data_IF_248434733083
#
_entry.id   IF_248434733083
#
_cell.length_a   1.000
_cell.length_b   1.000
_cell.length_c   1.000
_cell.angle_alpha   90.00
_cell.angle_beta   90.00
_cell.angle_gamma   90.00
#
_symmetry.space_group_name_H-M   'P 1'
#
loop_
_entity.id
_entity.type
_entity.pdbx_description
1 polymer ?
#
# COMPACT_ATOMS: atom_id res chain seq x y z
N UNK A 1 10.42 -6.01 -5.68
CA UNK A 1 8.85 -6.48 -4.93
C UNK A 1 8.68 -6.55 -3.67
N UNK A 2 7.46 -5.63 -3.31
CA UNK A 2 7.39 -5.78 -1.93
C UNK A 2 5.55 -6.21 -2.37
N UNK A 3 5.37 -7.07 -0.98
CA UNK A 3 3.34 -7.52 -0.86
C UNK A 3 3.07 -6.95 0.63
N UNK A 4 1.69 -6.41 0.32
CA UNK A 4 1.39 -6.49 1.34
C UNK A 4 0.42 -7.60 1.91
N UNK A 5 0.12 -7.95 2.92
CA UNK A 5 -0.38 -9.15 3.55
C UNK A 5 -0.97 -8.35 4.71
N UNK A 6 -2.29 -8.59 4.47
CA UNK A 6 -3.17 -8.25 5.77
C UNK A 6 -3.02 -10.14 6.70
N UNK A 7 -4.06 -9.81 7.89
CA UNK A 7 -4.25 -10.77 8.85
C UNK A 7 -5.32 -9.79 9.50
N UNK A 8 -6.64 -10.52 9.78
CA UNK A 8 -7.61 -10.06 10.28
C UNK A 8 -8.82 -11.02 10.64
N UNK A 9 -9.04 -10.82 12.08
CA UNK A 9 -10.53 -11.34 12.45
C UNK A 9 -11.68 -10.92 11.67
N UNK A 10 -12.38 -11.24 11.12
CA UNK A 10 -13.57 -11.16 10.39
C UNK A 10 -14.76 -12.34 11.00
N UNK A 11 -15.77 -11.27 11.24
CA UNK A 11 -16.95 -12.30 12.07
C UNK A 11 -18.48 -11.67 10.84
N UNK A 12 -18.64 -12.60 10.95
CA UNK A 12 -20.09 -12.51 9.69
C UNK A 12 -19.94 -11.55 8.55
N UNK A 13 -18.74 -11.49 7.90
CA UNK A 13 -18.27 -11.08 6.81
C UNK A 13 -17.26 -11.52 6.14
N UNK A 14 -16.78 -11.30 4.86
CA UNK A 14 -15.93 -12.00 4.11
C UNK A 14 -15.63 -10.85 2.64
N UNK A 15 -14.66 -11.40 1.98
CA UNK A 15 -14.44 -10.38 0.36
C UNK A 15 -14.09 -9.49 0.91
N UNK A 16 -13.52 -8.78 2.22
CA UNK A 16 -12.69 -7.55 2.43
C UNK A 16 -11.48 -6.94 1.66
N UNK A 17 -11.89 -6.15 0.86
CA UNK A 17 -11.06 -5.36 -0.36
C UNK A 17 -11.07 -3.61 0.07
N UNK A 18 -9.92 -3.48 -0.84
CA UNK A 18 -10.34 -2.29 -0.48
C UNK A 18 -11.38 -1.35 -2.12
N UNK A 19 -12.07 -0.42 -1.36
CA UNK A 19 -12.78 0.07 -2.86
C UNK A 19 -11.88 1.16 -3.70
N UNK A 20 -11.48 -0.28 -4.64
CA UNK A 20 -10.48 0.71 -6.12
C UNK A 20 -11.12 0.77 -7.08
N UNK A 21 -12.02 2.10 -7.60
CA UNK A 21 -12.62 2.17 -9.06
C UNK A 21 -11.32 3.00 -9.96
N UNK A 22 -12.07 3.44 -11.13
CA UNK A 22 -10.95 4.43 -11.88
C UNK A 22 -11.95 5.62 -11.23
N UNK A 23 -13.22 6.16 -10.78
CA UNK A 23 -14.10 6.94 -10.71
C UNK A 23 -13.57 7.44 -9.25
N UNK A 24 -13.23 6.17 -8.24
CA UNK A 24 -12.79 6.83 -6.97
C UNK A 24 -11.83 5.48 -6.43
N UNK A 25 -10.36 6.33 -6.95
CA UNK A 25 -9.19 5.65 -6.95
C UNK A 25 -8.59 5.15 -5.74
N UNK A 26 -7.98 3.63 -4.88
CA UNK A 26 -7.86 3.82 -3.78
C UNK A 26 -6.22 3.59 -3.33
N UNK A 27 -6.46 5.21 -2.48
CA UNK A 27 -5.17 5.58 -1.92
C UNK A 27 -4.47 4.60 -1.14
N UNK A 28 -3.35 4.01 -1.22
CA UNK A 28 -2.19 2.94 -0.67
C UNK A 28 -1.34 3.63 0.09
N UNK A 29 -1.47 4.17 1.19
CA UNK A 29 -1.08 5.28 2.09
C UNK A 29 0.75 4.54 2.97
N UNK A 30 1.74 4.87 2.54
CA UNK A 30 2.42 4.09 3.00
C UNK A 30 3.64 5.12 3.37
N UNK A 31 4.33 5.12 4.70
CA UNK A 31 5.54 5.79 4.55
C UNK A 31 6.89 4.66 4.02
N UNK A 32 7.79 5.69 3.29
CA UNK A 32 8.83 5.26 2.42
C UNK A 32 10.10 5.62 2.82
N UNK A 33 11.17 4.78 2.98
CA UNK A 33 12.52 4.98 3.28
C UNK A 33 13.34 4.94 1.82
N UNK A 34 14.05 5.67 1.63
CA UNK A 34 15.36 5.93 0.76
C UNK A 34 16.55 4.39 0.48
N UNK A 35 16.33 3.83 -0.14
CA UNK A 35 17.56 2.83 -0.19
C UNK A 35 18.75 3.52 -0.56
N UNK A 36 18.87 4.38 -0.71
CA UNK A 36 20.52 5.01 -0.91
C UNK A 36 20.90 6.28 -0.09
N UNK A 37 20.13 6.69 0.45
CA UNK A 37 20.23 7.07 1.67
C UNK A 37 20.31 7.06 2.95
N UNK A 38 19.24 5.87 3.21
CA UNK A 38 18.49 5.24 4.47
C UNK A 38 17.51 6.53 5.73
N UNK A 39 17.23 7.60 4.80
CA UNK A 39 16.51 8.39 5.01
C UNK A 39 14.54 7.70 4.94
N UNK A 40 13.90 8.05 5.98
CA UNK A 40 12.26 7.90 5.91
C UNK A 40 11.67 9.48 5.63
N UNK A 41 11.26 9.56 4.98
CA UNK A 41 10.41 10.40 4.68
C UNK A 41 9.41 10.97 5.60
N UNK A 42 8.90 11.83 6.23
CA UNK A 42 8.16 12.09 7.65
C UNK A 42 6.79 12.40 7.67
N UNK A 43 6.55 12.17 5.68
CA UNK A 43 4.92 12.09 5.20
C UNK A 43 4.31 11.13 4.80
N UNK A 44 3.34 10.47 4.92
CA UNK A 44 3.01 9.05 3.95
C UNK A 44 2.78 9.69 2.75
N UNK A 45 3.02 8.73 1.65
CA UNK A 45 3.12 8.85 0.50
C UNK A 45 2.44 7.73 -0.06
N UNK A 46 0.93 8.40 -1.05
CA UNK A 46 0.42 7.73 -1.70
C UNK A 46 0.68 7.05 -2.71
N UNK A 47 0.51 5.84 -3.17
CA UNK A 47 0.16 5.30 -4.33
C UNK A 47 -1.10 4.63 -4.81
N UNK A 48 -1.21 4.64 -6.30
CA UNK A 48 -2.65 4.23 -6.67
C UNK A 48 -2.34 3.70 -7.74
N UNK A 49 -3.48 2.22 -8.32
CA UNK A 49 -3.16 1.90 -9.48
C UNK A 49 -3.03 2.48 -11.03
N UNK A 50 -4.49 3.58 -10.82
CA UNK A 50 -4.87 4.50 -12.17
C UNK A 50 -3.86 5.85 -12.25
N UNK A 51 -3.06 6.23 -11.82
CA UNK A 51 -2.24 7.14 -11.22
C UNK A 51 -1.23 6.66 -12.46
N UNK A 52 -0.76 7.24 -13.69
CA UNK A 52 0.22 7.05 -15.02
C UNK A 52 1.53 8.40 -14.51
N UNK A 53 2.50 8.05 -14.12
CA UNK A 53 3.38 9.06 -13.86
C UNK A 53 5.09 8.89 -14.74
N UNK A 54 5.42 9.86 -15.51
CA UNK A 54 6.22 9.72 -16.23
C UNK A 54 7.83 9.67 -15.49
N UNK A 55 8.50 8.57 -15.68
CA UNK A 55 9.74 8.76 -15.45
C UNK A 55 10.80 9.23 -16.13
N UNK A 56 11.79 10.59 -15.95
CA UNK A 56 12.91 11.15 -16.51
C UNK A 56 13.72 10.04 -16.85
N UNK A 57 14.22 10.13 -17.82
CA UNK A 57 15.23 9.62 -18.76
C UNK A 57 15.10 7.86 -19.18
N UNK A 58 13.59 7.69 -18.62
CA UNK A 58 13.08 6.23 -18.97
C UNK A 58 12.02 6.64 -19.88
N UNK A 59 12.08 5.14 -20.97
CA UNK A 59 10.31 5.57 -21.47
C UNK A 59 9.19 4.75 -20.40
N UNK A 60 9.57 4.46 -19.38
CA UNK A 60 8.33 3.63 -18.71
C UNK A 60 7.76 5.01 -18.29
N UNK A 61 6.29 4.65 -17.61
CA UNK A 61 5.64 4.99 -16.59
C UNK A 61 5.67 4.53 -15.44
N UNK A 62 5.18 4.73 -14.11
CA UNK A 62 4.97 4.32 -12.89
C UNK A 62 3.64 4.67 -12.12
N UNK A 63 3.42 4.84 -11.23
CA UNK A 63 2.41 4.90 -10.42
C UNK A 63 2.62 5.98 -9.18
N UNK A 64 3.94 5.65 -9.24
CA UNK A 64 4.43 7.17 -8.05
C UNK A 64 5.94 7.11 -8.20
N UNK A 65 5.99 8.26 -8.31
CA UNK A 65 7.66 8.70 -9.00
C UNK A 65 8.15 9.76 -7.77
N UNK A 66 9.59 9.35 -7.23
CA UNK A 66 9.75 10.30 -6.07
C UNK A 66 11.36 10.85 -6.61
N UNK A 67 11.82 11.84 -5.98
CA UNK A 67 13.17 12.09 -6.07
C UNK A 67 13.15 12.45 -4.48
N UNK A 68 14.40 11.52 -3.99
CA UNK A 68 15.02 11.91 -2.34
C UNK A 68 15.62 13.33 -2.51
N UNK A 69 15.08 13.83 -1.53
CA UNK A 69 15.50 15.27 -1.36
C UNK A 69 16.87 15.37 -0.85
N UNK A 70 17.65 14.49 0.45
CA UNK A 70 18.83 14.04 1.34
C UNK A 70 19.90 13.79 0.49
N UNK A 71 19.33 12.77 -0.56
CA UNK A 71 20.75 12.15 -1.76
C UNK A 71 21.28 13.33 -2.41
N UNK A 72 20.37 14.67 -2.69
CA UNK A 72 21.35 15.39 -2.85
C UNK A 72 22.40 16.41 -2.38
N UNK A 73 22.38 15.91 -1.34
CA UNK A 73 23.12 16.72 -0.52
C UNK A 73 24.65 15.54 0.30
N UNK A 74 23.94 14.43 -0.02
CA UNK A 74 25.11 13.65 0.62
C UNK A 74 26.50 13.17 -0.22
N UNK A 75 26.97 13.98 -0.79
CA UNK A 75 28.58 14.07 -1.24
C UNK A 75 29.14 14.89 -0.35
N UNK A 76 29.44 14.80 1.04
CA UNK A 76 30.50 14.98 2.12
C UNK A 76 31.78 14.74 1.87
N UNK A 77 32.45 13.77 0.81
CA UNK A 77 33.38 13.28 0.61
C UNK A 77 34.43 14.00 -0.61
N UNK A 78 35.17 14.37 -0.15
CA UNK A 78 36.21 15.80 -1.90
C UNK A 78 36.86 14.22 -2.15
N UNK A 79 36.01 13.65 -3.31
CA UNK A 79 36.68 12.59 -4.04
C UNK A 79 36.29 12.54 -5.82
N UNK A 80 37.05 13.27 -6.40
CA UNK A 80 37.19 13.32 -8.05
C UNK A 80 35.43 13.45 -8.62
N UNK A 81 35.15 14.74 -8.58
CA UNK A 81 33.98 15.48 -9.26
C UNK A 81 33.36 14.36 -10.66
N UNK A 82 34.17 14.27 -11.27
CA UNK A 82 33.80 14.05 -12.51
C UNK A 82 33.08 12.29 -12.74
N UNK A 83 33.50 11.64 -12.28
CA UNK A 83 33.71 9.97 -11.86
C UNK A 83 32.18 9.43 -11.05
N UNK A 84 32.35 10.21 -10.34
CA UNK A 84 31.32 9.62 -9.64
C UNK A 84 29.67 10.54 -9.86
N UNK A 85 29.65 11.45 -10.20
CA UNK A 85 28.46 11.97 -10.73
C UNK A 85 27.47 11.30 -11.54
N UNK A 86 28.09 10.39 -12.67
CA UNK A 86 27.43 9.53 -13.58
C UNK A 86 27.17 8.38 -12.68
N UNK A 87 27.82 7.72 -11.91
CA UNK A 87 27.88 6.49 -10.82
C UNK A 87 26.61 6.79 -9.14
N UNK A 88 26.30 7.68 -9.01
CA UNK A 88 25.42 8.17 -8.30
C UNK A 88 24.25 9.07 -8.78
N UNK A 89 23.65 8.70 -9.83
CA UNK A 89 22.83 9.40 -10.60
C UNK A 89 21.73 9.24 -9.71
N UNK A 90 21.02 10.89 -10.23
CA UNK A 90 19.39 10.62 -9.64
C UNK A 90 18.94 10.02 -9.42
N UNK A 91 18.45 9.21 -8.97
CA UNK A 91 17.60 7.52 -9.04
C UNK A 91 16.35 7.72 -8.47
N UNK A 92 15.53 8.17 -9.65
CA UNK A 92 14.17 8.42 -9.12
C UNK A 92 13.76 6.72 -8.85
N UNK A 93 12.91 7.89 -7.77
CA UNK A 93 12.27 6.20 -6.55
C UNK A 93 11.23 5.93 -7.31
N UNK A 94 10.42 4.79 -7.84
CA UNK A 94 9.13 4.47 -8.27
C UNK A 94 8.46 3.48 -7.59
N UNK A 95 7.47 3.53 -7.45
CA UNK A 95 6.24 2.31 -7.11
C UNK A 95 5.30 2.12 -8.29
N UNK A 96 5.01 1.02 -9.03
CA UNK A 96 4.19 0.46 -9.91
C UNK A 96 3.25 -0.33 -9.05
N UNK A 97 1.72 -0.57 -9.36
CA UNK A 97 0.55 -1.35 -8.95
C UNK A 97 0.36 -2.38 -10.22
N UNK A 98 0.32 -3.54 -10.12
CA UNK A 98 0.62 -4.24 -11.52
C UNK A 98 -0.98 -4.93 -11.40
N UNK A 99 -1.58 -5.42 -10.47
CA UNK A 99 -3.12 -5.97 -10.27
C UNK A 99 -3.70 -5.25 -8.62
N UNK A 100 -5.08 -5.73 -9.25
CA UNK A 100 -5.82 -5.28 -8.30
C UNK A 100 -5.74 -5.81 -6.94
N UNK A 101 -5.78 -5.71 -5.97
CA UNK A 101 -5.91 -6.56 -4.48
C UNK A 101 -7.06 -7.56 -4.54
N UNK A 102 -6.42 -8.11 -3.97
CA UNK A 102 -7.25 -9.86 -3.70
C UNK A 102 -7.94 -9.48 -2.49
N UNK A 103 -9.69 -9.89 -2.32
CA UNK A 103 -10.15 -9.95 -1.79
C UNK A 103 -9.51 -10.71 -0.43
N UNK A 104 -9.91 -10.29 0.79
CA UNK A 104 -9.59 -10.59 2.21
C UNK A 104 -10.39 -11.77 2.54
N UNK A 105 -10.92 -13.20 2.30
CA UNK A 105 -11.87 -13.77 2.80
C UNK A 105 -11.87 -14.62 4.10
N UNK A 106 -13.29 -15.03 4.48
CA UNK A 106 -13.26 -14.99 6.05
C UNK A 106 -12.38 -16.26 6.37
N UNK A 107 -11.55 -16.68 7.40
CA UNK A 107 -11.56 -18.20 8.00
C UNK A 107 -11.25 -18.24 9.10
N UNK A 108 -11.77 -19.18 9.81
CA UNK A 108 -11.27 -19.32 10.61
C UNK A 108 -10.10 -20.77 11.00
N UNK A 109 -8.97 -20.55 11.45
CA UNK A 109 -8.46 -19.54 12.03
C UNK A 109 -8.01 -18.11 11.24
N UNK A 110 -7.76 -17.04 11.92
CA UNK A 110 -7.23 -15.82 10.75
C UNK A 110 -6.14 -15.98 9.71
N UNK A 111 -5.88 -16.17 8.91
CA UNK A 111 -4.89 -16.94 7.52
C UNK A 111 -4.23 -15.48 7.15
N UNK A 112 -3.21 -15.15 7.37
CA UNK A 112 -2.52 -14.16 6.77
C UNK A 112 -2.16 -14.35 5.07
N UNK A 113 -2.75 -13.38 4.26
CA UNK A 113 -3.00 -13.58 2.91
C UNK A 113 -3.17 -11.79 2.47
N UNK A 114 -1.95 -12.34 0.83
CA UNK A 114 -1.31 -11.23 0.43
C UNK A 114 -2.51 -10.30 -0.10
N UNK A 115 -2.88 -9.21 0.09
CA UNK A 115 -3.29 -8.23 -0.51
C UNK A 115 -3.27 -7.50 -1.57
N UNK A 116 -2.41 -7.22 -1.76
CA UNK A 116 -1.56 -6.73 -2.74
C UNK A 116 -0.23 -6.55 -3.48
N UNK A 117 0.77 -6.66 -4.55
CA UNK A 117 1.37 -6.52 -5.02
C UNK A 117 2.24 -5.04 -5.53
N UNK A 118 3.51 -4.39 -4.75
CA UNK A 118 4.18 -3.16 -5.31
C UNK A 118 5.64 -3.43 -6.28
N UNK A 119 5.75 -3.36 -7.27
CA UNK A 119 7.02 -2.81 -8.08
C UNK A 119 7.81 -1.60 -7.14
N UNK A 120 8.54 -2.14 -6.64
CA UNK A 120 9.26 -0.50 -5.61
C UNK A 120 10.65 -0.58 -6.67
N UNK A 121 10.98 0.48 -7.13
CA UNK A 121 12.77 0.80 -7.33
C UNK A 121 13.47 2.10 -6.18
N UNK A 122 14.26 2.13 -5.42
CA UNK A 122 14.58 3.03 -5.09
C UNK A 122 14.34 3.35 -3.94
N UNK A 123 13.03 3.11 -3.07
CA UNK A 123 12.78 3.15 -2.11
C UNK A 123 11.94 1.79 -1.66
N UNK A 124 11.56 1.93 -0.10
CA UNK A 124 11.27 0.64 0.52
C UNK A 124 9.79 1.09 1.47
N UNK A 125 9.18 0.29 1.20
CA UNK A 125 7.91 0.62 2.61
C UNK A 125 8.34 -0.03 3.58
N UNK A 126 7.63 1.02 4.71
CA UNK A 126 8.54 0.72 5.97
C UNK A 126 6.89 0.89 7.01
N UNK A 127 6.20 1.12 6.85
CA UNK A 127 4.63 1.66 7.60
C UNK A 127 3.55 1.50 6.33
N UNK A 128 2.24 1.01 6.52
CA UNK A 128 1.19 0.90 5.70
C UNK A 128 0.28 1.54 6.26
N UNK A 129 -0.95 2.32 6.13
CA UNK A 129 -1.66 3.37 7.13
C UNK A 129 -2.85 2.27 5.61
N UNK A 130 -4.22 1.82 6.50
CA UNK A 130 -5.30 1.27 5.84
C UNK A 130 -6.33 2.34 5.90
N UNK A 131 -6.04 3.80 5.40
CA UNK A 131 -6.74 4.77 5.05
C UNK A 131 -7.30 4.95 3.84
N UNK A 132 -8.74 5.43 3.84
CA UNK A 132 -9.64 4.99 2.81
C UNK A 132 -10.63 4.15 2.64
N UNK A 133 -12.23 4.08 1.63
CA UNK A 133 -13.09 3.31 1.94
C UNK A 133 -12.74 1.90 1.57
N UNK A 134 -12.95 0.86 2.46
CA UNK A 134 -12.96 -0.28 2.15
C UNK A 134 -14.38 -0.81 2.17
N UNK A 135 -14.87 -2.43 1.58
CA UNK A 135 -15.71 -2.77 1.11
C UNK A 135 -15.75 -4.36 1.60
N UNK A 136 -16.87 -4.63 2.21
CA UNK A 136 -16.91 -5.90 2.45
C UNK A 136 -18.27 -6.47 2.54
N UNK A 137 -18.67 -8.08 2.40
CA UNK A 137 -19.71 -9.06 2.01
C UNK A 137 -20.26 -9.63 3.27
N UNK A 138 -21.75 -9.34 3.30
CA UNK A 138 -22.42 -10.44 4.70
C UNK A 138 -21.79 -11.87 4.08
N UNK A 139 -21.27 -12.75 5.11
CA UNK A 139 -21.16 -14.38 4.65
C UNK A 139 -21.95 -14.95 3.86
N UNK A 140 -23.33 -14.46 4.87
CA UNK A 140 -24.51 -15.60 4.34
C UNK A 140 -25.74 -14.77 3.75
N UNK A 141 -25.57 -13.20 4.29
CA UNK A 141 -26.61 -12.44 3.38
C UNK A 141 -26.51 -11.99 2.23
N UNK A 142 -25.15 -11.80 1.92
CA UNK A 142 -24.51 -10.98 0.79
C UNK A 142 -24.75 -9.05 0.93
N UNK A 143 -24.90 -9.05 2.11
CA UNK A 143 -25.13 -7.73 2.42
C UNK A 143 -23.69 -6.89 2.31
N UNK A 144 -24.26 -5.98 1.20
CA UNK A 144 -23.04 -5.02 0.70
C UNK A 144 -22.67 -3.81 1.82
N UNK A 145 -21.51 -3.94 2.75
CA UNK A 145 -21.13 -2.80 3.94
C UNK A 145 -20.01 -1.99 2.79
N UNK A 146 -20.28 -0.55 2.90
CA UNK A 146 -19.28 0.51 2.21
C UNK A 146 -18.58 1.07 2.82
N UNK A 147 -17.72 1.97 2.90
CA UNK A 147 -17.18 2.78 3.58
C UNK A 147 -16.73 2.54 5.04
N UNK A 148 -16.02 1.58 4.77
CA UNK A 148 -15.73 0.72 6.31
C UNK A 148 -14.40 1.65 6.28
N UNK A 149 -14.53 2.23 7.44
CA UNK A 149 -13.11 2.75 7.82
C UNK A 149 -12.00 1.77 8.82
N UNK A 150 -11.34 1.38 8.34
CA UNK A 150 -9.95 0.61 9.34
C UNK A 150 -9.13 1.50 10.06
N UNK A 151 -8.87 2.29 10.14
CA UNK A 151 -8.13 3.84 10.80
C UNK A 151 -7.63 3.33 11.96
N UNK A 152 -8.65 3.02 12.88
CA UNK A 152 -8.58 2.86 14.22
C UNK A 152 -8.46 1.62 14.70
N UNK A 153 -8.61 0.36 13.79
CA UNK A 153 -8.11 -1.14 13.85
C UNK A 153 -9.32 -2.33 13.83
N UNK A 154 -9.96 -1.35 14.50
CA UNK A 154 -11.29 -2.13 14.31
C UNK A 154 -12.79 -1.51 13.81
N UNK A 155 -13.44 -2.56 13.17
CA UNK A 155 -15.08 -2.20 12.72
C UNK A 155 -16.05 -3.33 13.20
N UNK A 156 -16.85 -2.29 13.11
CA UNK A 156 -18.39 -2.89 13.85
C UNK A 156 -19.52 -2.60 13.05
N UNK A 157 -20.45 -3.40 12.79
CA UNK A 157 -21.75 -3.03 12.04
C UNK A 157 -23.05 -4.36 12.41
N UNK A 158 -23.99 -4.12 12.03
CA UNK A 158 -25.17 -5.04 12.02
C UNK A 158 -25.39 -5.83 10.59
N UNK A 159 -25.67 -6.77 10.38
CA UNK A 159 -26.62 -7.45 9.14
C UNK A 159 -27.86 -7.27 9.36
N UNK A 160 -28.78 -6.43 9.32
CA UNK A 160 -30.23 -6.62 9.42
C UNK A 160 -30.52 -7.50 8.25
N UNK A 161 -30.01 -8.26 7.30
CA UNK A 161 -30.67 -9.25 6.61
C UNK A 161 -30.03 -10.62 7.33
N UNK A 162 -29.21 -11.18 8.16
CA UNK A 162 -28.76 -11.95 8.50
C UNK A 162 -29.44 -12.00 9.96
N UNK A 163 -29.76 -10.92 11.07
CA UNK A 163 -29.79 -10.55 12.15
C UNK A 163 -28.71 -10.74 13.20
N UNK A 164 -27.68 -10.57 12.87
CA UNK A 164 -26.72 -10.87 13.14
C UNK A 164 -25.12 -9.48 13.49
N UNK A 165 -24.51 -9.50 14.45
CA UNK A 165 -23.68 -8.83 14.44
C UNK A 165 -22.34 -9.11 13.44
N UNK A 166 -21.67 -8.26 12.51
CA UNK A 166 -20.64 -8.17 12.21
C UNK A 166 -19.58 -7.18 12.50
N UNK A 167 -17.99 -7.40 12.16
CA UNK A 167 -16.81 -6.99 13.03
C UNK A 167 -15.92 -7.60 12.41
N UNK A 168 -14.96 -6.71 12.13
CA UNK A 168 -13.21 -6.34 11.46
C UNK A 168 -12.76 -6.58 12.53
N UNK A 169 -11.74 -7.16 12.98
CA UNK A 169 -11.41 -6.94 14.47
C UNK A 169 -9.53 -7.32 14.19
N UNK A 170 -8.40 -7.07 14.99
CA UNK A 170 -7.53 -7.92 15.33
C UNK A 170 -6.24 -7.41 14.09
N UNK A 171 -6.60 -6.62 13.25
CA UNK A 171 -6.19 -6.47 11.89
C UNK A 171 -4.52 -6.66 12.04
N UNK A 172 -3.41 -6.57 11.38
CA UNK A 172 -1.84 -7.03 10.88
C UNK A 172 -2.04 -6.85 9.98
N UNK A 173 -1.05 -5.37 9.42
CA UNK A 173 -0.18 -5.48 8.11
C UNK A 173 0.77 -5.71 8.00
N UNK A 174 1.58 -6.66 7.33
CA UNK A 174 2.71 -6.74 7.08
C UNK A 174 3.36 -6.50 5.61
N UNK A 175 4.25 -6.01 6.01
CA UNK A 175 4.98 -5.93 4.43
C UNK A 175 6.06 -6.68 3.85
N UNK A 176 5.66 -7.75 3.47
CA UNK A 176 6.82 -8.76 2.72
C UNK A 176 7.75 -8.60 1.41
N UNK A 177 8.91 -8.41 1.57
CA UNK A 177 9.78 -8.29 0.34
C UNK A 177 9.96 -9.88 -0.09
N UNK A 178 9.33 -9.79 -1.67
CA UNK A 178 9.09 -10.96 -2.61
C UNK A 178 11.05 -10.45 -3.29
#
# INVERSE_FOLDING_TARGET
MFTLVLKAELTGVTNLRPADTQDNPFWYMFKVQCTSCRETHNNYVGVNRFEANHMSGSRGEANFVWKCKNCKVGSSQPLHRAMLLTLFGQRESSASVNAAAVPYEQGEPPKAQRLIEFDCRGLEFTEFKPEGDWLAEGVDSHTKFTGIDLTDGEWFDYDEKAGDEVSIKDMTWEIRRA
#
